data_IF_013222058297
#
_entry.id   IF_013222058297
#
_cell.length_a   1.000
_cell.length_b   1.000
_cell.length_c   1.000
_cell.angle_alpha   90.00
_cell.angle_beta   90.00
_cell.angle_gamma   90.00
#
_symmetry.space_group_name_H-M   'P 1'
#
loop_
_entity.id
_entity.type
_entity.pdbx_description
1 polymer ?
#
# COMPACT_ATOMS: atom_id res chain seq x y z
N UNK A 1 -18.34 36.09 -49.50
CA UNK A 1 -18.37 34.75 -49.48
C UNK A 1 -18.12 33.87 -48.24
N UNK A 2 -19.04 33.56 -47.40
CA UNK A 2 -18.20 32.85 -46.24
C UNK A 2 -19.01 31.10 -46.46
N UNK A 3 -17.51 30.43 -46.02
CA UNK A 3 -17.62 28.74 -46.88
C UNK A 3 -17.97 28.04 -45.01
N UNK A 4 -18.83 28.04 -44.37
CA UNK A 4 -19.17 26.98 -43.17
C UNK A 4 -18.74 25.38 -43.60
N UNK A 5 -17.65 25.39 -43.19
CA UNK A 5 -17.59 23.98 -43.00
C UNK A 5 -18.62 22.92 -41.98
N UNK A 6 -19.27 21.87 -42.25
CA UNK A 6 -20.47 21.45 -41.65
C UNK A 6 -19.45 20.23 -41.68
N UNK A 7 -19.22 19.67 -40.53
CA UNK A 7 -18.38 18.32 -40.41
C UNK A 7 -19.42 17.81 -39.94
N UNK A 8 -19.83 16.22 -40.87
CA UNK A 8 -21.33 15.40 -40.12
C UNK A 8 -20.60 14.81 -39.09
N UNK A 9 -20.93 15.36 -37.72
CA UNK A 9 -20.92 14.05 -36.65
C UNK A 9 -22.10 13.11 -36.36
N UNK A 10 -21.40 11.99 -37.28
CA UNK A 10 -22.75 10.74 -36.95
C UNK A 10 -23.22 10.84 -35.13
N UNK A 11 -24.23 11.11 -34.55
CA UNK A 11 -24.90 11.24 -33.63
C UNK A 11 -25.83 9.48 -34.15
N UNK A 12 -25.12 8.68 -32.98
CA UNK A 12 -26.32 7.19 -32.91
C UNK A 12 -26.09 6.86 -31.52
N UNK A 13 -27.04 7.36 -31.02
CA UNK A 13 -27.82 6.92 -29.56
C UNK A 13 -28.88 6.36 -29.87
N UNK A 14 -29.08 5.35 -28.80
CA UNK A 14 -29.95 4.48 -29.34
C UNK A 14 -29.85 3.15 -29.73
N UNK A 15 -29.67 1.72 -29.37
CA UNK A 15 -29.55 0.51 -29.63
C UNK A 15 -31.22 0.43 -29.95
N UNK A 16 -31.68 0.02 -31.03
CA UNK A 16 -32.81 -0.57 -31.22
C UNK A 16 -33.22 -2.40 -30.42
N UNK A 17 -34.10 -2.84 -30.06
CA UNK A 17 -34.25 -3.88 -29.16
C UNK A 17 -34.36 -5.23 -29.63
N UNK A 18 -33.24 -6.05 -29.89
CA UNK A 18 -33.51 -7.24 -30.49
C UNK A 18 -33.13 -8.62 -29.76
N UNK A 19 -34.43 -9.52 -30.63
CA UNK A 19 -35.03 -10.81 -29.99
C UNK A 19 -33.66 -11.20 -29.13
N UNK A 20 -34.21 -11.72 -27.89
CA UNK A 20 -33.16 -12.90 -26.89
C UNK A 20 -32.52 -14.15 -28.23
N UNK A 21 -31.65 -13.95 -27.46
CA UNK A 21 -30.49 -15.36 -27.97
C UNK A 21 -29.55 -14.73 -27.24
N UNK A 22 -29.30 -16.45 -26.31
CA UNK A 22 -28.49 -16.11 -25.06
C UNK A 22 -26.98 -15.90 -25.15
N UNK A 23 -26.80 -14.67 -24.89
CA UNK A 23 -25.65 -14.03 -24.86
C UNK A 23 -24.54 -14.62 -23.39
N UNK A 24 -23.74 -15.72 -24.21
CA UNK A 24 -22.26 -16.35 -23.21
C UNK A 24 -21.50 -14.84 -23.36
N UNK A 25 -21.53 -14.52 -21.49
CA UNK A 25 -20.83 -13.06 -21.41
C UNK A 25 -19.48 -13.04 -21.89
N UNK A 26 -19.06 -12.57 -23.27
CA UNK A 26 -17.92 -12.14 -24.10
C UNK A 26 -17.37 -10.88 -23.35
N UNK A 27 -16.76 -11.64 -22.39
CA UNK A 27 -16.02 -10.56 -21.43
C UNK A 27 -15.25 -9.84 -22.94
N UNK A 28 -14.95 -8.08 -22.99
CA UNK A 28 -13.94 -7.94 -24.43
C UNK A 28 -12.80 -8.41 -24.12
N UNK A 29 -12.31 -9.86 -25.09
CA UNK A 29 -11.18 -9.94 -25.41
C UNK A 29 -10.64 -8.91 -26.74
N UNK A 30 -9.61 -9.00 -27.11
CA UNK A 30 -9.15 -7.71 -27.77
C UNK A 30 -9.54 -7.71 -29.00
N UNK A 31 -9.34 -6.97 -29.44
CA UNK A 31 -10.09 -6.10 -31.68
C UNK A 31 -9.05 -7.44 -31.71
N UNK A 32 -9.51 -8.19 -33.15
CA UNK A 32 -8.86 -8.97 -34.05
C UNK A 32 -8.10 -8.19 -34.83
N UNK A 33 -7.87 -7.21 -35.04
CA UNK A 33 -6.90 -6.44 -36.02
C UNK A 33 -6.40 -5.12 -35.07
N UNK A 34 -5.24 -5.21 -34.53
CA UNK A 34 -4.18 -4.37 -34.20
C UNK A 34 -3.59 -4.24 -32.75
N UNK A 35 -2.49 -4.12 -32.75
CA UNK A 35 -2.05 -4.73 -31.45
C UNK A 35 -2.62 -4.68 -30.00
N UNK A 36 -2.77 -5.75 -29.18
CA UNK A 36 -2.86 -5.41 -27.96
C UNK A 36 -2.49 -4.32 -27.01
N UNK A 37 -3.26 -3.53 -26.65
CA UNK A 37 -3.12 -2.74 -25.80
C UNK A 37 -1.96 -2.58 -24.71
N UNK A 38 -1.10 -2.10 -24.36
CA UNK A 38 0.04 -2.17 -23.33
C UNK A 38 -0.97 -1.93 -22.12
N UNK A 39 -0.49 -2.82 -21.26
CA UNK A 39 -1.23 -3.05 -19.90
C UNK A 39 -0.79 -1.41 -19.38
N UNK A 40 -1.56 -0.29 -18.79
CA UNK A 40 -1.47 0.14 -18.21
C UNK A 40 -0.27 0.40 -17.03
N UNK A 41 0.51 0.73 -16.82
CA UNK A 41 1.56 0.73 -15.53
C UNK A 41 1.64 1.89 -15.43
N UNK A 42 1.72 2.54 -13.75
CA UNK A 42 1.81 3.82 -12.87
C UNK A 42 3.33 4.29 -12.86
N UNK A 43 3.78 5.35 -12.91
CA UNK A 43 5.21 5.27 -12.71
C UNK A 43 5.41 4.98 -11.54
N UNK A 44 7.04 4.84 -11.27
CA UNK A 44 7.62 4.99 -9.99
C UNK A 44 7.44 5.74 -8.78
N UNK A 45 6.88 5.54 -7.69
CA UNK A 45 6.16 6.15 -6.58
C UNK A 45 4.89 6.81 -6.69
N UNK A 46 4.24 6.98 -7.90
CA UNK A 46 2.60 6.91 -7.96
C UNK A 46 1.85 5.74 -6.90
N UNK A 47 2.45 4.71 -6.73
CA UNK A 47 1.90 4.14 -5.75
C UNK A 47 1.69 3.96 -5.17
N UNK A 48 2.98 4.37 -4.12
CA UNK A 48 3.49 4.69 -2.96
C UNK A 48 3.28 5.63 -2.12
N UNK A 49 3.01 6.74 -3.09
CA UNK A 49 2.29 8.08 -2.66
C UNK A 49 0.95 7.89 -2.20
N UNK A 50 0.42 7.10 -3.10
CA UNK A 50 -1.35 6.53 -2.84
C UNK A 50 -1.08 5.84 -1.57
N UNK A 51 -0.23 4.87 -1.27
CA UNK A 51 -0.40 4.07 -0.28
C UNK A 51 -0.11 4.47 0.93
N UNK A 52 1.02 5.42 0.79
CA UNK A 52 1.29 6.91 2.36
C UNK A 52 0.02 7.68 2.78
N UNK A 53 -0.77 7.90 1.46
CA UNK A 53 -2.06 9.36 1.81
C UNK A 53 -3.10 8.15 2.56
N UNK A 54 -3.42 6.66 1.76
CA UNK A 54 -4.52 5.91 2.51
C UNK A 54 -3.70 5.60 3.87
N UNK A 55 -2.75 4.72 4.39
CA UNK A 55 -2.43 4.82 5.32
C UNK A 55 -2.20 5.70 6.38
N UNK A 56 -1.75 6.64 6.30
CA UNK A 56 -1.82 7.62 6.97
C UNK A 56 -3.42 8.41 7.35
N UNK A 57 -4.14 8.37 6.60
CA UNK A 57 -5.72 8.27 6.84
C UNK A 57 -6.80 7.36 7.75
N UNK A 58 -6.16 6.20 7.77
CA UNK A 58 -6.72 5.06 8.10
C UNK A 58 -5.76 5.03 9.65
N UNK A 59 -6.32 4.18 10.62
CA UNK A 59 -6.16 3.46 11.80
C UNK A 59 -6.00 2.02 11.93
N UNK A 60 -6.52 1.86 10.76
CA UNK A 60 -6.06 0.30 10.69
C UNK A 60 -4.75 -0.30 10.94
N UNK A 61 -4.82 -1.70 11.84
CA UNK A 61 -3.30 -2.78 12.01
C UNK A 61 -2.70 -3.29 11.05
N UNK A 62 -1.60 -3.11 10.40
CA UNK A 62 -1.47 -3.37 8.82
C UNK A 62 -0.58 -5.04 9.13
N UNK A 63 -0.11 -5.29 10.37
CA UNK A 63 -0.17 -6.70 10.91
C UNK A 63 -0.70 -7.56 11.09
N UNK A 64 -0.95 -8.64 9.96
CA UNK A 64 -1.84 -9.71 10.41
C UNK A 64 -1.91 -10.58 11.97
N UNK A 65 -2.97 -10.51 12.52
CA UNK A 65 -3.56 -10.79 13.76
C UNK A 65 -2.08 -12.31 13.65
N UNK A 66 -2.88 -12.89 13.55
CA UNK A 66 -2.61 -14.62 13.61
C UNK A 66 -0.94 -14.80 13.27
N UNK A 67 0.00 -14.21 12.59
CA UNK A 67 1.20 -14.50 12.55
C UNK A 67 2.18 -13.39 13.74
N UNK A 68 1.27 -12.22 14.31
CA UNK A 68 1.80 -11.57 15.20
C UNK A 68 1.71 -12.20 16.26
N UNK A 69 0.56 -12.74 16.76
CA UNK A 69 0.14 -13.57 17.96
C UNK A 69 1.07 -14.55 18.52
N UNK A 70 1.33 -15.36 16.96
CA UNK A 70 2.39 -16.51 17.13
C UNK A 70 3.39 -15.87 17.52
N UNK A 71 3.85 -15.04 16.95
CA UNK A 71 5.19 -14.56 17.22
C UNK A 71 5.47 -14.12 18.68
N UNK A 72 4.29 -13.39 19.61
CA UNK A 72 4.30 -12.88 21.06
C UNK A 72 4.29 -14.36 21.29
N UNK A 73 3.67 -15.81 21.16
CA UNK A 73 4.06 -16.38 22.12
C UNK A 73 5.12 -17.59 22.11
N UNK A 74 5.86 -17.39 20.74
CA UNK A 74 7.14 -17.83 20.58
C UNK A 74 8.15 -17.06 21.54
N UNK A 75 7.92 -15.88 21.41
CA UNK A 75 9.13 -14.97 22.15
C UNK A 75 8.90 -15.31 23.73
N UNK A 76 7.38 -15.53 23.85
CA UNK A 76 7.41 -14.87 25.69
C UNK A 76 7.30 -16.61 25.76
N UNK A 77 7.57 -18.00 25.38
CA UNK A 77 7.96 -19.00 25.59
C UNK A 77 9.64 -19.31 26.44
N UNK A 78 9.93 -18.43 26.35
CA UNK A 78 11.51 -18.53 26.32
C UNK A 78 11.41 -18.22 27.83
N UNK A 79 10.73 -17.23 28.04
CA UNK A 79 10.49 -16.29 29.80
C UNK A 79 9.73 -17.29 30.70
N UNK A 80 8.35 -17.65 30.69
CA UNK A 80 7.63 -18.37 31.04
C UNK A 80 7.13 -19.70 30.02
N UNK A 81 6.87 -21.07 30.35
CA UNK A 81 5.99 -21.85 29.70
C UNK A 81 4.81 -21.76 30.17
N UNK A 82 3.20 -22.27 29.68
CA UNK A 82 2.40 -22.38 29.44
C UNK A 82 1.57 -20.78 29.79
N UNK A 83 2.14 -19.89 29.43
CA UNK A 83 1.04 -18.77 29.23
C UNK A 83 0.33 -18.23 28.32
N UNK A 84 -0.88 -18.12 29.04
CA UNK A 84 -2.39 -17.70 28.49
C UNK A 84 -2.18 -16.31 28.38
N UNK A 85 -2.49 -16.12 27.06
CA UNK A 85 -3.24 -14.02 27.02
C UNK A 85 -4.15 -13.95 26.60
N UNK A 86 -4.85 -12.89 27.25
CA UNK A 86 -6.19 -12.11 26.93
C UNK A 86 -6.28 -11.50 25.68
N UNK A 87 -6.99 -11.85 24.79
CA UNK A 87 -7.19 -11.04 23.43
C UNK A 87 -6.49 -10.09 23.28
N UNK A 88 -7.61 -8.80 24.16
CA UNK A 88 -6.81 -7.19 24.44
C UNK A 88 -5.22 -7.07 24.46
N UNK A 89 -4.81 -8.18 25.37
CA UNK A 89 -2.98 -7.94 25.88
C UNK A 89 -2.48 -8.25 24.65
N UNK A 90 -3.12 -9.35 23.46
CA UNK A 90 -1.98 -9.24 22.19
C UNK A 90 -2.29 -8.31 21.24
N UNK A 91 -3.81 -7.33 21.47
CA UNK A 91 -3.85 -6.36 20.44
C UNK A 91 -2.96 -5.36 21.04
N UNK A 92 -2.92 -4.70 22.25
CA UNK A 92 -2.34 -3.69 23.35
C UNK A 92 -0.57 -4.06 22.25
N UNK A 93 -0.22 -4.93 22.74
CA UNK A 93 1.31 -5.18 22.30
C UNK A 93 1.39 -5.35 20.48
N UNK A 94 0.29 -5.45 19.60
CA UNK A 94 0.23 -5.03 18.32
C UNK A 94 0.35 -3.90 18.22
N UNK A 95 -0.22 -2.85 18.76
CA UNK A 95 -0.82 -1.67 18.59
C UNK A 95 0.31 -1.06 19.12
N UNK A 96 1.27 -1.24 20.16
CA UNK A 96 2.19 -0.60 20.47
C UNK A 96 3.29 -0.62 19.84
N UNK A 97 3.28 -2.07 18.85
CA UNK A 97 5.07 -2.35 18.26
C UNK A 97 4.59 -1.32 16.89
N UNK A 98 3.17 -1.67 16.82
CA UNK A 98 3.18 -0.87 15.29
C UNK A 98 3.47 0.66 15.47
N UNK A 99 3.35 1.20 16.74
CA UNK A 99 3.29 2.88 16.79
C UNK A 99 4.63 2.80 16.65
N UNK A 100 5.26 2.37 17.14
CA UNK A 100 6.66 2.40 17.34
C UNK A 100 7.95 2.26 16.56
N UNK A 101 7.17 0.98 15.59
CA UNK A 101 8.11 1.47 14.15
C UNK A 101 7.57 1.84 13.46
N UNK A 102 6.53 3.07 12.90
CA UNK A 102 6.02 3.93 12.42
C UNK A 102 6.85 5.13 12.85
N UNK A 103 6.85 5.70 13.93
CA UNK A 103 8.07 6.51 14.73
C UNK A 103 9.59 6.28 14.34
N UNK A 104 10.08 4.57 14.30
CA UNK A 104 11.06 4.68 13.96
C UNK A 104 11.25 5.01 12.49
N UNK A 105 9.92 4.71 11.26
CA UNK A 105 10.58 5.11 9.80
C UNK A 105 9.81 6.52 9.85
N UNK A 106 9.55 7.19 10.58
CA UNK A 106 9.20 8.99 10.57
C UNK A 106 11.00 9.85 10.75
N UNK A 107 11.07 8.79 12.36
CA UNK A 107 13.03 9.40 12.69
C UNK A 107 13.67 9.12 11.69
N UNK A 108 13.95 7.70 11.07
CA UNK A 108 14.60 7.56 10.10
C UNK A 108 14.82 8.29 8.97
N UNK A 109 13.25 8.39 8.15
CA UNK A 109 13.46 9.26 7.31
C UNK A 109 13.79 10.59 7.34
N UNK A 110 13.69 11.22 8.78
CA UNK A 110 14.32 12.79 8.68
C UNK A 110 16.03 12.53 9.00
N UNK A 111 16.45 11.53 9.33
CA UNK A 111 17.60 11.32 9.70
C UNK A 111 18.47 11.02 8.38
N UNK A 112 17.94 10.27 7.77
CA UNK A 112 18.61 9.89 6.41
C UNK A 112 18.37 10.67 5.45
N UNK A 113 17.15 12.53 5.33
CA UNK A 113 17.83 13.18 4.82
C UNK A 113 18.61 14.04 5.00
N UNK A 114 18.80 14.21 6.63
CA UNK A 114 20.24 14.68 7.01
C UNK A 114 21.39 14.15 6.74
N UNK A 115 21.82 13.05 6.60
CA UNK A 115 23.09 12.24 6.64
C UNK A 115 23.14 11.57 4.89
N UNK A 116 22.11 12.00 4.03
CA UNK A 116 22.16 12.26 2.70
C UNK A 116 21.27 12.93 1.92
N UNK A 117 21.81 14.45 1.49
CA UNK A 117 20.54 14.91 0.97
C UNK A 117 19.93 15.10 -0.49
N UNK A 118 20.04 13.91 -0.82
CA UNK A 118 19.89 13.08 -2.23
C UNK A 118 19.21 12.17 -2.35
N UNK A 119 18.92 11.28 -1.64
CA UNK A 119 18.09 9.81 -1.63
C UNK A 119 16.83 9.70 -0.52
N UNK A 120 15.92 9.54 -1.50
CA UNK A 120 14.37 9.35 -1.09
C UNK A 120 14.27 8.04 -0.58
N UNK A 121 15.33 7.08 -0.21
CA UNK A 121 15.23 5.83 0.22
C UNK A 121 15.39 5.57 1.47
N UNK A 122 14.83 4.88 2.55
CA UNK A 122 14.99 4.50 3.51
C UNK A 122 16.67 3.84 3.80
N UNK A 123 17.34 3.97 4.24
CA UNK A 123 18.73 2.92 4.08
C UNK A 123 19.11 2.68 5.69
N UNK A 124 20.06 1.26 5.32
CA UNK A 124 19.69 0.82 7.18
C UNK A 124 20.70 1.85 7.68
N UNK A 125 21.97 2.72 7.18
CA UNK A 125 22.67 3.24 8.07
C UNK A 125 22.09 4.21 9.09
N UNK A 126 20.81 5.46 8.38
CA UNK A 126 20.01 5.98 9.61
C UNK A 126 19.52 5.12 10.49
N UNK A 127 18.76 3.88 10.23
CA UNK A 127 17.77 3.15 11.23
C UNK A 127 18.92 2.44 12.24
N UNK A 128 20.07 2.05 11.90
CA UNK A 128 21.31 1.57 12.88
C UNK A 128 21.55 2.91 13.94
N UNK A 129 21.93 3.80 13.05
CA UNK A 129 22.37 5.10 14.04
C UNK A 129 21.02 5.61 14.74
N UNK A 130 20.17 5.69 14.73
CA UNK A 130 18.74 5.74 15.70
C UNK A 130 19.07 5.05 16.58
N UNK A 131 18.71 3.52 16.24
CA UNK A 131 18.45 2.25 17.47
C UNK A 131 19.83 2.58 18.52
N UNK A 132 21.17 2.64 18.06
CA UNK A 132 22.14 2.69 18.75
C UNK A 132 22.35 3.94 19.82
N UNK A 133 21.69 5.19 18.87
CA UNK A 133 21.59 6.55 19.74
C UNK A 133 20.53 6.16 21.38
N UNK A 134 18.79 5.70 20.93
CA UNK A 134 18.21 5.46 21.83
C UNK A 134 18.29 4.94 22.87
N UNK A 135 19.34 3.47 22.71
CA UNK A 135 20.30 2.93 23.12
C UNK A 135 21.16 3.70 24.67
N UNK A 136 21.93 4.62 24.10
CA UNK A 136 22.84 5.26 24.78
C UNK A 136 21.66 6.07 25.77
N UNK A 137 21.00 7.00 25.72
CA UNK A 137 20.38 7.49 26.67
C UNK A 137 19.88 6.52 28.16
N UNK A 138 19.64 5.62 28.51
CA UNK A 138 19.16 4.85 29.26
C UNK A 138 20.56 4.40 30.32
N UNK A 139 21.79 4.60 30.14
CA UNK A 139 22.78 4.72 30.93
C UNK A 139 23.40 5.90 31.88
#
# INVERSE_FOLDING_TARGET
MARTKQTARKSTGGKAPRKQLATKAARKSSPATGGVKKPHRFRPGTVALREIRKYQKSTELLIRKLPFQRLVREITQDFKTDLRFQSSAVFALQEAAEAYLVGLFEATQTSGEKMHQNSRKLKLQPLIFLISNQGSLQM
#
